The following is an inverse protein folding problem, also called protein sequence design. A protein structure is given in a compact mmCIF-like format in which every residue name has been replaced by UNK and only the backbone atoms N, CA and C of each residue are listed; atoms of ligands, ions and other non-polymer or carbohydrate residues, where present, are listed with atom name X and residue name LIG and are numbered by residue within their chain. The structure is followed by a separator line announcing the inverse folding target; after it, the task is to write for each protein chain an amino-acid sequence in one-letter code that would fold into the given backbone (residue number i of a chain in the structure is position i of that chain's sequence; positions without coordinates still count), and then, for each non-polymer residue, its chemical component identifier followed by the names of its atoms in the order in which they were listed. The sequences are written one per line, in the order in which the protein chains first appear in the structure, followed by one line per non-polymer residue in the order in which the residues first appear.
data_IF_022457410362
#
_entry.id   IF_022457410362
#
_cell.length_a   1.000
_cell.length_b   1.000
_cell.length_c   1.000
_cell.angle_alpha   90.00
_cell.angle_beta   90.00
_cell.angle_gamma   90.00
#
_symmetry.space_group_name_H-M   'P 1'
#
loop_
_entity.id
_entity.type
_entity.pdbx_description
1 polymer ?
#
# COMPACT_ATOMS: atom_id res chain seq x y z
N UNK A 1 -35.57 21.25 46.00
CA UNK A 1 -36.16 20.41 47.57
C UNK A 1 -36.11 18.87 46.82
N UNK A 2 -35.84 18.36 48.01
CA UNK A 2 -35.70 16.70 48.04
C UNK A 2 -34.45 15.93 47.57
N UNK A 3 -33.50 15.71 47.52
CA UNK A 3 -32.57 14.82 48.72
C UNK A 3 -32.91 13.10 48.59
N UNK A 4 -32.03 12.34 48.88
CA UNK A 4 -32.11 11.14 49.35
C UNK A 4 -31.27 10.46 48.51
N UNK A 5 -30.21 9.79 49.07
CA UNK A 5 -29.31 9.13 50.29
C UNK A 5 -28.69 7.81 49.72
N UNK A 6 -27.45 8.14 50.37
CA UNK A 6 -26.55 7.08 50.39
C UNK A 6 -26.95 5.63 50.74
N UNK A 7 -26.24 4.47 50.53
CA UNK A 7 -26.03 3.03 51.24
C UNK A 7 -24.51 2.42 50.66
N UNK A 8 -24.08 2.50 51.88
CA UNK A 8 -22.63 1.91 52.25
C UNK A 8 -22.93 0.50 52.66
N UNK A 9 -21.75 -0.34 52.69
CA UNK A 9 -21.64 -1.68 53.34
C UNK A 9 -22.24 -2.77 52.62
N UNK A 10 -21.03 -3.52 52.16
CA UNK A 10 -20.21 -4.33 52.86
C UNK A 10 -19.21 -5.36 52.24
N UNK A 11 -17.92 -5.43 52.72
CA UNK A 11 -16.87 -5.92 52.50
C UNK A 11 -17.26 -7.80 52.84
N UNK A 12 -17.08 -8.77 51.69
CA UNK A 12 -16.26 -10.37 52.48
C UNK A 12 -15.22 -10.71 51.50
N UNK A 13 -14.16 -10.74 52.24
CA UNK A 13 -12.94 -11.11 51.56
C UNK A 13 -13.22 -12.54 51.74
N UNK A 14 -12.71 -13.96 50.81
CA UNK A 14 -12.67 -14.71 50.94
C UNK A 14 -11.51 -15.49 50.08
N UNK A 15 -10.12 -15.97 50.74
CA UNK A 15 -9.05 -15.99 50.08
C UNK A 15 -9.51 -18.00 49.80
N UNK A 16 -9.36 -18.71 49.08
CA UNK A 16 -8.92 -20.27 48.62
C UNK A 16 -7.90 -20.03 47.43
N UNK A 17 -6.90 -20.85 47.83
CA UNK A 17 -5.67 -21.19 47.48
C UNK A 17 -5.73 -22.58 46.97
N UNK A 18 -5.16 -23.30 45.57
CA UNK A 18 -4.75 -24.45 45.36
C UNK A 18 -5.79 -25.02 44.65
N UNK A 19 -5.04 -25.41 43.27
CA UNK A 19 -4.00 -26.51 43.03
C UNK A 19 -3.96 -26.75 41.21
N UNK A 20 -2.35 -26.66 41.26
CA UNK A 20 -1.48 -26.96 39.62
C UNK A 20 -2.32 -28.85 39.54
N UNK A 21 -2.70 -28.33 38.57
CA UNK A 21 -2.54 -29.72 37.28
C UNK A 21 -2.10 -29.54 36.20
N UNK A 22 -0.96 -30.04 35.97
CA UNK A 22 -0.01 -30.53 35.06
C UNK A 22 -1.08 -31.54 34.01
N UNK A 23 -1.32 -31.08 32.86
CA UNK A 23 -1.62 -32.31 31.85
C UNK A 23 -1.11 -32.07 30.79
N UNK A 24 -0.11 -32.40 29.95
CA UNK A 24 0.39 -32.85 29.00
C UNK A 24 -0.16 -34.08 28.30
N UNK A 25 -1.58 -33.13 27.05
CA UNK A 25 -1.78 -34.38 26.03
C UNK A 25 -1.56 -33.32 24.53
N UNK A 26 -0.46 -34.38 24.00
CA UNK A 26 -0.03 -34.02 22.63
C UNK A 26 -1.31 -34.46 21.75
N UNK A 27 -1.65 -33.38 21.09
CA UNK A 27 -2.59 -33.28 20.18
C UNK A 27 -1.94 -32.34 18.83
N UNK A 28 -1.69 -32.42 17.77
CA UNK A 28 -1.43 -31.93 17.09
C UNK A 28 -2.62 -30.90 16.09
N UNK A 29 -2.65 -29.95 16.40
CA UNK A 29 -3.57 -28.95 15.59
C UNK A 29 -3.08 -27.68 15.00
N UNK A 30 -2.41 -27.88 14.22
CA UNK A 30 -1.89 -26.30 13.18
C UNK A 30 -2.92 -25.39 13.70
N UNK A 31 -2.18 -24.50 14.86
CA UNK A 31 -2.68 -23.17 14.87
C UNK A 31 -1.90 -22.47 13.89
N UNK A 32 -2.48 -22.08 13.32
CA UNK A 32 -1.89 -20.88 11.85
C UNK A 32 -2.12 -19.68 13.54
N UNK A 33 -0.26 -19.44 13.39
CA UNK A 33 0.27 -18.77 13.92
C UNK A 33 0.39 -17.38 13.36
N UNK A 34 -0.90 -16.54 13.82
CA UNK A 34 -0.32 -14.81 13.50
C UNK A 34 0.77 -14.43 14.09
N UNK A 35 1.68 -14.65 13.00
CA UNK A 35 2.93 -13.83 13.60
C UNK A 35 2.85 -12.39 14.34
N UNK A 36 3.00 -12.36 15.17
CA UNK A 36 2.95 -10.62 15.14
C UNK A 36 4.31 -10.59 15.06
N UNK A 37 4.23 -9.45 13.70
CA UNK A 37 5.10 -9.04 13.27
C UNK A 37 5.71 -8.22 13.82
N UNK A 38 7.19 -8.46 13.39
CA UNK A 38 8.41 -7.90 13.90
C UNK A 38 8.22 -6.63 13.97
N UNK A 39 7.91 -5.19 14.99
CA UNK A 39 7.84 -4.09 14.79
C UNK A 39 8.72 -3.18 14.13
N UNK A 40 9.75 -4.14 13.47
CA UNK A 40 10.90 -3.49 12.44
C UNK A 40 10.84 -4.07 11.00
N UNK A 41 9.84 -4.56 10.86
CA UNK A 41 10.01 -5.23 9.18
C UNK A 41 9.01 -4.35 8.42
N UNK A 42 8.71 -3.99 7.11
CA UNK A 42 8.37 -3.18 6.47
C UNK A 42 8.18 -4.46 5.35
N UNK A 43 6.48 -4.65 4.71
CA UNK A 43 6.32 -4.74 3.59
C UNK A 43 6.32 -4.24 2.33
N UNK A 44 6.88 -4.73 1.43
CA UNK A 44 6.95 -3.49 0.08
C UNK A 44 6.15 -4.54 -1.29
N UNK A 45 5.55 -4.11 -1.89
CA UNK A 45 4.58 -4.62 -2.67
C UNK A 45 4.99 -4.15 -4.27
N UNK A 46 5.44 -4.96 -5.07
CA UNK A 46 6.52 -4.25 -6.05
C UNK A 46 5.68 -4.92 -7.37
N UNK A 47 5.75 -4.20 -8.64
CA UNK A 47 5.41 -5.11 -10.09
C UNK A 47 5.47 -6.42 -10.10
N UNK A 48 5.00 -7.76 -10.58
CA UNK A 48 5.95 -8.75 -11.08
C UNK A 48 7.30 -8.97 -11.93
N UNK A 49 8.10 -9.42 -11.46
CA UNK A 49 9.39 -9.23 -12.12
C UNK A 49 10.09 -7.89 -12.10
N UNK A 50 9.93 -7.07 -10.96
CA UNK A 50 10.35 -6.25 -10.80
C UNK A 50 11.57 -6.12 -9.20
N UNK A 51 11.13 -7.50 -8.24
CA UNK A 51 11.51 -7.57 -7.18
C UNK A 51 13.20 -7.10 -7.26
N UNK A 52 13.96 -7.62 -8.05
CA UNK A 52 15.32 -7.61 -8.51
C UNK A 52 15.65 -5.90 -8.86
N UNK A 53 15.05 -5.24 -9.11
CA UNK A 53 15.52 -3.61 -9.38
C UNK A 53 15.13 -3.01 -8.13
N UNK A 54 14.90 -3.24 -7.04
CA UNK A 54 14.57 -2.96 -5.64
C UNK A 54 15.84 -3.18 -4.97
N UNK A 55 16.80 -3.95 -5.14
CA UNK A 55 17.82 -4.64 -4.47
C UNK A 55 18.56 -3.81 -3.46
N UNK A 56 19.45 -3.11 -4.33
CA UNK A 56 20.05 -2.11 -3.79
C UNK A 56 19.51 -1.18 -3.04
N UNK A 57 18.41 -0.56 -3.80
CA UNK A 57 17.24 0.56 -2.63
C UNK A 57 17.30 -0.19 -1.42
N UNK A 58 16.58 -1.80 -1.59
CA UNK A 58 16.15 -2.02 -0.12
C UNK A 58 17.03 -1.83 0.68
N UNK A 59 17.90 -2.39 0.16
CA UNK A 59 19.28 -2.79 0.84
C UNK A 59 20.04 -1.26 1.63
N UNK A 60 19.85 -0.44 0.85
CA UNK A 60 20.53 0.87 1.13
C UNK A 60 19.20 1.63 2.33
N UNK A 61 18.25 1.14 2.24
CA UNK A 61 17.08 1.56 3.36
C UNK A 61 17.39 0.76 4.34
N UNK A 62 17.67 -0.39 4.17
CA UNK A 62 17.61 -1.13 5.52
C UNK A 62 19.31 -1.25 6.29
N UNK A 63 20.16 -0.75 5.65
CA UNK A 63 21.17 -0.38 5.78
C UNK A 63 21.35 1.42 7.47
N UNK A 64 20.49 1.42 6.62
CA UNK A 64 20.24 2.76 7.14
C UNK A 64 19.03 3.59 8.15
N UNK A 65 18.20 3.11 8.23
CA UNK A 65 17.22 2.79 8.75
C UNK A 65 16.85 1.61 10.37
N UNK A 66 17.57 0.53 9.74
CA UNK A 66 17.69 -0.54 10.74
C UNK A 66 16.39 -1.38 11.10
N UNK A 67 15.73 -0.88 9.66
CA UNK A 67 14.46 -1.67 9.14
C UNK A 67 14.69 -2.65 8.94
N UNK A 68 13.89 -3.81 8.50
CA UNK A 68 13.81 -5.14 7.33
C UNK A 68 12.73 -4.79 5.98
N UNK A 69 13.07 -5.14 5.43
CA UNK A 69 11.71 -4.82 4.17
C UNK A 69 11.74 -6.33 3.26
N UNK A 70 10.56 -6.53 3.64
CA UNK A 70 9.83 -7.82 2.92
C UNK A 70 9.46 -7.46 1.39
N UNK A 71 10.40 -7.85 0.47
CA UNK A 71 10.04 -7.54 -0.71
C UNK A 71 9.00 -8.64 -1.47
N UNK A 72 7.75 -8.99 -1.49
CA UNK A 72 6.71 -9.30 -2.44
C UNK A 72 6.42 -8.72 -3.79
N UNK A 73 6.59 -9.64 -5.01
CA UNK A 73 5.87 -9.48 -5.93
C UNK A 73 4.20 -9.50 -5.84
N UNK A 74 3.48 -8.00 -6.23
CA UNK A 74 1.98 -8.39 -6.32
C UNK A 74 1.86 -7.68 -7.74
N UNK A 75 0.60 -8.34 -8.37
CA UNK A 75 -0.01 -7.62 -9.46
C UNK A 75 -0.85 -6.73 -9.40
N UNK A 76 -1.03 -5.40 -10.23
CA UNK A 76 -1.55 -4.23 -9.95
C UNK A 76 -3.16 -4.89 -8.95
N UNK A 77 -3.78 -5.36 -10.00
CA UNK A 77 -5.55 -5.39 -9.49
C UNK A 77 -5.56 -6.11 -8.51
N UNK A 78 -4.76 -7.57 -8.15
CA UNK A 78 -4.53 -8.19 -6.81
C UNK A 78 -4.16 -7.51 -5.52
N UNK A 79 -3.52 -6.32 -5.64
CA UNK A 79 -2.77 -5.17 -4.55
C UNK A 79 -3.79 -4.38 -4.93
N UNK A 80 -4.71 -3.66 -5.09
CA UNK A 80 -5.83 -3.17 -4.97
C UNK A 80 -7.05 -3.63 -4.19
N UNK A 81 -7.07 -5.11 -4.46
CA UNK A 81 -8.33 -5.76 -4.04
C UNK A 81 -7.99 -6.32 -2.71
N UNK A 82 -6.34 -6.62 -2.35
CA UNK A 82 -6.09 -6.75 -1.27
C UNK A 82 -6.03 -5.99 -0.15
N UNK A 83 -5.64 -4.43 -0.47
CA UNK A 83 -5.82 -3.23 0.04
C UNK A 83 -7.39 -3.22 0.91
N UNK A 84 -8.37 -3.26 -0.07
CA UNK A 84 -9.73 -2.74 0.48
C UNK A 84 -10.54 -3.94 0.55
N UNK A 85 -9.92 -5.06 0.72
CA UNK A 85 -10.27 -6.39 1.48
C UNK A 85 -10.19 -6.53 3.34
N UNK A 86 -8.42 -6.50 3.06
CA UNK A 86 -7.89 -6.48 4.74
C UNK A 86 -7.09 -5.84 4.92
N UNK A 87 -7.04 -4.43 4.62
CA UNK A 87 -6.09 -3.71 5.67
C UNK A 87 -4.73 -3.91 6.09
N UNK A 88 -5.31 -5.20 7.19
CA UNK A 88 -4.26 -5.79 8.18
C UNK A 88 -3.08 -6.24 7.19
N UNK A 89 -3.46 -7.22 6.43
CA UNK A 89 -2.77 -8.33 5.58
C UNK A 89 -2.04 -7.07 4.49
N UNK A 90 -2.67 -6.06 4.09
CA UNK A 90 -1.80 -5.16 2.90
C UNK A 90 -0.28 -4.76 3.42
N UNK A 91 0.09 -4.51 2.04
CA UNK A 91 2.01 -4.06 1.97
C UNK A 91 1.63 -2.85 2.94
N UNK A 92 3.00 -1.98 3.65
CA UNK A 92 2.81 -0.78 4.54
C UNK A 92 3.65 0.11 3.01
N UNK A 93 4.01 -0.36 1.80
CA UNK A 93 4.09 0.46 1.14
C UNK A 93 3.95 -0.60 -0.45
N UNK A 94 3.31 0.16 -1.47
CA UNK A 94 2.97 -0.82 -2.60
C UNK A 94 3.04 0.34 -3.73
N UNK A 95 3.34 -0.25 -4.99
CA UNK A 95 3.01 0.26 -6.12
C UNK A 95 2.04 0.37 -7.30
N UNK A 96 1.05 0.98 -7.73
CA UNK A 96 -0.07 1.13 -8.43
C UNK A 96 -0.11 2.57 -9.29
N UNK A 97 -0.93 2.03 -10.73
CA UNK A 97 -1.19 2.77 -11.33
C UNK A 97 -2.19 4.27 -10.83
N UNK A 98 -2.17 5.32 -10.90
CA UNK A 98 -2.45 6.61 -10.25
C UNK A 98 -3.93 6.32 -10.67
N UNK A 99 -4.32 6.04 -11.47
CA UNK A 99 -6.29 6.05 -11.84
C UNK A 99 -6.99 5.46 -10.73
N UNK A 100 -6.39 4.41 -9.89
CA UNK A 100 -6.80 3.73 -8.59
C UNK A 100 -6.41 4.62 -7.19
N UNK A 101 -5.73 5.90 -7.50
CA UNK A 101 -5.25 6.44 -6.15
C UNK A 101 -6.66 7.14 -5.19
N UNK A 102 -7.65 7.00 -6.18
CA UNK A 102 -8.60 7.82 -5.71
C UNK A 102 -9.71 7.05 -4.71
N UNK A 103 -9.66 5.82 -5.18
CA UNK A 103 -10.62 4.89 -4.52
C UNK A 103 -9.88 4.65 -3.17
N UNK A 104 -8.78 4.59 -3.08
CA UNK A 104 -7.61 4.24 -1.87
C UNK A 104 -7.45 5.25 -0.99
N UNK A 105 -7.95 6.54 -1.33
CA UNK A 105 -7.98 7.63 -0.47
C UNK A 105 -9.78 7.77 0.00
N UNK A 106 -10.69 7.25 -0.55
CA UNK A 106 -11.60 7.38 -0.50
C UNK A 106 -12.11 5.99 0.49
N UNK A 107 -11.49 5.20 0.59
CA UNK A 107 -11.14 3.96 1.40
C UNK A 107 -11.05 3.63 2.65
N UNK A 108 -9.93 5.18 3.01
CA UNK A 108 -9.09 5.01 4.05
C UNK A 108 -7.75 4.40 3.87
N UNK A 109 -7.51 3.82 2.68
CA UNK A 109 -6.24 2.15 2.94
C UNK A 109 -5.03 3.30 2.28
N UNK A 110 -4.99 4.54 2.47
CA UNK A 110 -3.85 4.87 2.00
C UNK A 110 -3.79 6.43 3.18
N UNK A 111 -2.53 7.14 3.35
CA UNK A 111 -2.70 7.89 3.91
C UNK A 111 -1.82 9.55 3.55
N UNK A 112 -2.30 10.26 3.34
CA UNK A 112 -1.64 11.72 2.74
C UNK A 112 -0.39 11.82 3.25
N UNK A 113 0.60 12.55 2.14
CA UNK A 113 1.67 12.46 1.99
C UNK A 113 2.53 13.83 2.93
N UNK A 114 3.04 13.80 3.78
CA UNK A 114 3.33 14.72 4.59
C UNK A 114 3.91 16.33 3.90
N UNK A 115 3.73 17.42 4.82
CA UNK A 115 3.46 18.62 3.43
C UNK A 115 5.44 19.19 2.55
N UNK A 116 6.16 18.55 3.65
CA UNK A 116 7.78 18.99 3.62
C UNK A 116 7.86 17.90 2.62
N UNK A 117 7.40 16.55 2.12
CA UNK A 117 7.94 15.54 1.35
C UNK A 117 6.73 16.14 0.01
N UNK A 118 5.57 15.94 -0.24
CA UNK A 118 4.59 16.34 -0.98
C UNK A 118 5.33 17.82 -1.67
N UNK A 119 5.92 19.12 -1.38
CA UNK A 119 7.06 20.03 -1.56
C UNK A 119 8.51 19.77 -2.52
N UNK A 120 8.72 18.37 -2.05
CA UNK A 120 10.05 17.59 -2.25
C UNK A 120 9.52 17.03 -4.04
N UNK A 121 8.55 16.50 -4.17
CA UNK A 121 7.69 16.05 -5.18
C UNK A 121 7.97 17.22 -5.99
N UNK A 122 6.93 17.72 -6.15
CA UNK A 122 6.92 19.13 -6.49
C UNK A 122 8.01 20.17 -7.57
N UNK A 123 9.27 19.83 -6.58
CA UNK A 123 10.64 20.65 -6.68
C UNK A 123 10.89 19.67 -7.68
N UNK A 124 11.17 17.95 -7.27
CA UNK A 124 11.97 16.98 -8.05
C UNK A 124 11.30 16.37 -9.39
N UNK A 125 9.88 16.33 -8.82
CA UNK A 125 9.72 15.71 -10.28
C UNK A 125 8.95 16.40 -11.39
N UNK A 126 8.49 16.14 -12.45
CA UNK A 126 7.35 16.61 -13.61
C UNK A 126 6.14 16.96 -13.60
N UNK A 127 5.29 17.79 -13.51
CA UNK A 127 4.32 18.80 -13.02
C UNK A 127 3.35 17.10 -13.30
N UNK A 128 3.47 16.62 -14.39
CA UNK A 128 2.54 15.66 -14.63
C UNK A 128 2.46 14.24 -13.31
N UNK A 129 3.90 14.08 -13.18
CA UNK A 129 4.20 12.85 -12.55
C UNK A 129 3.69 13.57 -10.66
N UNK A 130 3.83 14.49 -10.60
CA UNK A 130 2.79 15.60 -9.52
C UNK A 130 1.88 15.62 -9.40
N UNK A 131 1.12 16.06 -10.60
CA UNK A 131 -0.45 15.79 -10.47
C UNK A 131 -0.87 14.90 -10.15
N UNK A 132 -0.57 13.31 -10.82
CA UNK A 132 -0.69 12.21 -10.92
C UNK A 132 -0.64 11.61 -9.51
N UNK A 133 0.28 11.72 -8.40
CA UNK A 133 -0.02 12.00 -7.23
C UNK A 133 -0.50 12.73 -6.33
N UNK A 134 -1.53 13.03 -6.68
CA UNK A 134 -2.69 13.80 -5.85
C UNK A 134 -4.29 13.61 -6.21
N UNK A 135 -5.14 13.48 -5.48
CA UNK A 135 -6.53 13.42 -5.06
C UNK A 135 -6.61 14.69 -4.26
N UNK A 136 -8.06 15.23 -4.89
CA UNK A 136 -8.40 16.21 -4.38
C UNK A 136 -8.01 17.54 -3.55
N UNK A 137 -6.86 17.84 -4.14
CA UNK A 137 -5.91 19.35 -4.28
C UNK A 137 -4.62 18.07 -3.21
N UNK A 138 -4.62 17.43 -2.59
CA UNK A 138 -3.32 16.59 -1.59
C UNK A 138 -2.69 15.51 -2.20
N UNK A 139 -1.42 15.21 -1.75
CA UNK A 139 -0.60 14.26 -2.35
C UNK A 139 -0.70 13.11 -1.41
N UNK A 140 -0.30 12.38 -2.14
CA UNK A 140 -1.03 10.97 -1.59
C UNK A 140 0.01 9.42 -1.48
N UNK A 141 0.62 10.11 -3.10
CA UNK A 141 1.91 8.65 -3.35
C UNK A 141 2.96 9.68 -3.77
N UNK A 142 3.87 9.05 -3.98
CA UNK A 142 5.53 9.03 -4.47
C UNK A 142 5.56 8.95 -5.88
N UNK A 143 5.65 9.47 -6.87
CA UNK A 143 5.68 9.47 -8.31
C UNK A 143 7.05 8.36 -8.35
N UNK A 144 7.02 7.38 -9.38
CA UNK A 144 8.54 6.91 -9.38
C UNK A 144 8.57 6.45 -11.46
N UNK A 145 7.61 7.00 -11.75
CA UNK A 145 7.73 6.66 -13.43
C UNK A 145 6.46 7.25 -13.84
N UNK A 146 6.67 7.81 -15.51
CA UNK A 146 5.24 7.86 -15.79
C UNK A 146 5.22 7.02 -17.21
N UNK A 147 4.36 6.62 -17.43
CA UNK A 147 3.84 5.82 -18.74
C UNK A 147 2.99 6.33 -19.81
N UNK A 148 3.07 6.27 -20.89
CA UNK A 148 2.38 7.55 -21.95
C UNK A 148 1.89 6.10 -22.92
N UNK A 149 0.39 6.34 -23.42
CA UNK A 149 0.42 5.23 -24.71
C UNK A 149 0.72 6.17 -25.85
N UNK A 150 1.78 5.12 -26.59
CA UNK A 150 2.12 5.64 -27.88
C UNK A 150 1.85 5.10 -29.01
N UNK A 151 1.64 5.48 -30.24
CA UNK A 151 1.48 4.63 -31.46
C UNK A 151 2.83 4.71 -32.50
N UNK A 152 3.36 3.32 -32.36
CA UNK A 152 4.11 3.32 -33.49
C UNK A 152 3.57 2.73 -35.09
N UNK A 153 3.94 3.31 -35.84
CA UNK A 153 3.51 3.29 -37.17
C UNK A 153 4.77 2.98 -38.64
N UNK A 154 4.15 2.39 -39.39
CA UNK A 154 5.23 1.52 -40.32
C UNK A 154 5.51 2.73 -41.26
N UNK A 155 6.71 3.81 -41.35
CA UNK A 155 7.45 4.75 -42.13
C UNK A 155 7.37 4.40 -43.52
N UNK A 156 7.27 3.12 -43.88
CA UNK A 156 7.46 2.54 -45.59
C UNK A 156 5.55 2.27 -45.88
N UNK A 157 4.63 2.52 -45.23
CA UNK A 157 2.96 2.52 -44.91
C UNK A 157 2.47 4.10 -44.80
N UNK A 158 3.09 4.75 -43.77
CA UNK A 158 2.30 5.88 -43.07
C UNK A 158 3.28 7.12 -43.23
N UNK A 159 2.73 8.18 -43.49
CA UNK A 159 3.46 9.36 -43.55
C UNK A 159 3.60 10.13 -42.22
N UNK A 160 4.60 10.56 -41.81
CA UNK A 160 4.46 11.22 -40.24
C UNK A 160 2.69 12.46 -40.25
N UNK A 161 2.41 13.26 -41.19
CA UNK A 161 1.49 13.50 -41.53
C UNK A 161 0.34 12.25 -41.29
N UNK A 162 -0.20 11.74 -42.04
CA UNK A 162 -0.94 10.46 -41.72
C UNK A 162 -1.51 10.17 -40.62
N UNK A 163 -0.39 10.11 -39.81
CA UNK A 163 -0.59 9.70 -38.29
C UNK A 163 -0.65 10.96 -36.90
N UNK A 164 -1.04 11.69 -37.94
CA UNK A 164 -2.15 13.18 -36.95
C UNK A 164 -3.16 12.62 -36.85
N UNK A 165 -3.93 11.90 -37.63
CA UNK A 165 -5.28 11.96 -37.39
C UNK A 165 -5.68 10.25 -37.03
N UNK A 166 -6.38 9.42 -36.87
CA UNK A 166 -7.09 8.10 -36.80
C UNK A 166 -7.59 8.52 -38.01
N UNK A 167 -8.41 9.02 -38.22
CA UNK A 167 -9.20 8.93 -39.54
C UNK A 167 -8.75 8.74 -41.21
N UNK A 168 -7.22 9.59 -41.07
CA UNK A 168 -6.07 9.15 -42.17
C UNK A 168 -5.78 7.74 -42.02
N UNK A 169 -5.32 7.35 -40.68
CA UNK A 169 -4.70 6.07 -40.65
C UNK A 169 -5.55 5.07 -41.26
N UNK A 170 -7.07 4.79 -40.73
CA UNK A 170 -7.72 4.04 -40.76
C UNK A 170 -8.48 4.38 -42.61
N UNK A 171 -8.17 5.32 -43.16
CA UNK A 171 -8.37 5.00 -45.02
C UNK A 171 -7.21 4.80 -45.08
N UNK A 172 -6.15 4.90 -44.94
CA UNK A 172 -4.98 4.36 -45.43
C UNK A 172 -4.56 2.98 -45.61
N UNK A 173 -5.25 2.43 -43.89
CA UNK A 173 -4.47 1.04 -43.42
C UNK A 173 -5.31 0.00 -44.39
N UNK A 174 -5.90 -0.14 -45.27
CA UNK A 174 -7.21 -0.91 -45.80
C UNK A 174 -5.96 -1.72 -47.32
#
# INVERSE_FOLDING_TARGET
MKTWKKVVLGSVSLLAAGTLLAACSSNSSKESSSSKADSKTLKLWVPTGAKDSYSDTVSKFEKESGYKVDVVEMEDPNAQENLTKDASTAADVFSLPHDQLGKLVEAGAIQEVPSNMAEEIKKNDTEQAAIGAQYKGKTYAFPFGIESQVTYYNKSKLSADDVKSYETITSKAK
#
